data_IF_864242727804
#
_entry.id   IF_864242727804
#
_cell.length_a   1.000
_cell.length_b   1.000
_cell.length_c   1.000
_cell.angle_alpha   90.00
_cell.angle_beta   90.00
_cell.angle_gamma   90.00
#
_symmetry.space_group_name_H-M   'P 1'
#
loop_
_entity.id
_entity.type
_entity.pdbx_description
1 polymer ?
#
# COMPACT_ATOMS: atom_id res chain seq x y z
N UNK A 1 23.94 10.38 -6.60
CA UNK A 1 24.26 9.07 -5.26
C UNK A 1 23.54 8.05 -5.73
N UNK A 2 24.68 7.25 -6.13
CA UNK A 2 24.24 5.31 -6.54
C UNK A 2 23.56 4.61 -5.30
N UNK A 3 23.12 3.82 -5.68
CA UNK A 3 22.78 2.93 -4.83
C UNK A 3 23.37 2.30 -3.41
N UNK A 4 24.52 2.21 -3.70
CA UNK A 4 25.84 1.67 -3.18
C UNK A 4 26.19 2.45 -1.67
N UNK A 5 26.06 4.15 -2.45
CA UNK A 5 26.52 5.35 -1.94
C UNK A 5 24.96 5.24 -0.16
N UNK A 6 23.69 5.51 -0.94
CA UNK A 6 22.68 5.09 -0.56
C UNK A 6 22.53 4.56 0.65
N UNK A 7 22.97 3.19 0.49
CA UNK A 7 23.05 1.76 2.03
C UNK A 7 24.30 2.10 2.54
N UNK A 8 25.22 2.59 2.21
CA UNK A 8 25.98 3.29 3.11
C UNK A 8 25.81 4.43 3.83
N UNK A 9 25.11 5.32 3.24
CA UNK A 9 24.55 6.80 3.89
C UNK A 9 23.71 5.48 5.11
N UNK A 10 22.89 5.75 4.86
CA UNK A 10 21.29 5.02 5.44
C UNK A 10 22.58 4.00 6.99
N UNK A 11 22.97 3.11 6.29
CA UNK A 11 23.89 2.37 7.41
C UNK A 11 24.88 2.76 8.28
N UNK A 12 25.20 3.95 7.94
CA UNK A 12 25.88 5.33 8.79
C UNK A 12 25.16 5.94 10.11
N UNK A 13 23.40 6.08 9.68
CA UNK A 13 22.62 6.93 10.32
C UNK A 13 22.02 5.54 11.81
N UNK A 14 22.64 4.75 11.47
CA UNK A 14 22.04 3.34 12.56
C UNK A 14 21.73 4.15 13.58
N UNK A 15 20.86 3.32 14.46
CA UNK A 15 20.02 3.79 15.78
C UNK A 15 19.84 2.77 16.62
N UNK A 16 20.25 2.12 17.43
CA UNK A 16 20.05 0.55 17.77
C UNK A 16 19.10 0.55 18.58
N UNK A 17 18.93 1.43 19.95
CA UNK A 17 17.69 1.97 20.65
C UNK A 17 16.31 2.12 19.69
N UNK A 18 16.35 2.67 18.96
CA UNK A 18 15.40 2.65 17.86
C UNK A 18 15.02 1.54 17.10
N UNK A 19 16.09 0.83 16.68
CA UNK A 19 15.74 -0.43 16.03
C UNK A 19 14.91 -1.41 17.20
N UNK A 20 15.82 -1.42 17.81
CA UNK A 20 15.16 -2.89 18.57
C UNK A 20 13.29 -2.39 19.17
N UNK A 21 12.98 -1.08 19.00
CA UNK A 21 11.56 -0.59 19.06
C UNK A 21 10.91 -0.89 17.72
N UNK A 22 11.58 -0.74 16.67
CA UNK A 22 10.74 -0.93 15.17
C UNK A 22 10.72 -2.44 15.24
N UNK A 23 11.85 -3.00 15.52
CA UNK A 23 12.03 -4.94 15.51
C UNK A 23 10.42 -5.09 16.40
N UNK A 24 10.45 -4.82 17.29
CA UNK A 24 8.82 -4.99 18.30
C UNK A 24 7.51 -4.73 17.44
N UNK A 25 7.72 -3.30 17.03
CA UNK A 25 6.59 -2.35 16.38
C UNK A 25 5.97 -3.17 15.25
N UNK A 26 6.99 -3.76 14.26
CA UNK A 26 6.60 -4.54 12.94
C UNK A 26 6.50 -6.03 13.60
N UNK A 27 6.83 -6.82 14.83
CA UNK A 27 6.32 -7.81 14.94
C UNK A 27 7.26 -8.75 14.45
N UNK A 28 8.68 -8.67 14.36
CA UNK A 28 9.46 -9.24 13.78
C UNK A 28 10.31 -10.53 14.22
N UNK A 29 9.38 -11.40 15.42
CA UNK A 29 9.35 -12.63 15.83
C UNK A 29 9.42 -13.57 15.78
N UNK A 30 10.11 -15.13 16.23
CA UNK A 30 9.61 -16.28 15.27
C UNK A 30 8.08 -16.31 15.15
N UNK A 31 7.35 -16.98 14.13
CA UNK A 31 5.77 -16.51 13.79
C UNK A 31 4.93 -15.62 13.82
N UNK A 32 5.50 -14.17 13.69
CA UNK A 32 4.96 -13.14 13.52
C UNK A 32 5.15 -12.72 11.92
N UNK A 33 4.38 -11.87 11.91
CA UNK A 33 3.90 -11.07 10.19
C UNK A 33 5.52 -10.86 9.39
N UNK A 34 6.22 -10.49 10.51
CA UNK A 34 7.66 -9.41 9.86
C UNK A 34 8.74 -10.55 10.26
N UNK A 35 8.62 -11.74 10.63
CA UNK A 35 9.71 -12.49 10.99
C UNK A 35 10.85 -12.73 10.00
N UNK A 36 12.35 -12.59 10.29
CA UNK A 36 13.19 -12.13 9.78
C UNK A 36 13.57 -11.28 8.95
N UNK A 37 12.59 -10.25 9.24
CA UNK A 37 12.81 -8.92 8.77
C UNK A 37 14.20 -7.63 10.24
N UNK A 38 14.80 -7.36 9.15
CA UNK A 38 16.42 -6.44 9.87
C UNK A 38 16.10 -5.11 9.91
N UNK A 39 16.20 -4.35 10.76
CA UNK A 39 16.30 -2.80 10.54
C UNK A 39 17.83 -2.25 11.09
N UNK A 40 17.88 -1.21 10.74
CA UNK A 40 18.79 0.38 10.55
C UNK A 40 18.32 0.86 11.87
N UNK A 41 16.89 1.26 12.59
CA UNK A 41 16.35 2.05 13.20
C UNK A 41 16.11 3.49 12.84
N UNK A 42 15.83 3.20 11.39
CA UNK A 42 15.50 5.01 10.88
C UNK A 42 13.83 4.57 10.91
N UNK A 43 13.37 6.04 11.41
CA UNK A 43 12.08 6.51 10.98
C UNK A 43 11.74 6.97 9.56
N UNK A 44 10.51 6.77 9.20
CA UNK A 44 9.86 7.27 7.51
C UNK A 44 10.54 8.67 7.20
N UNK A 45 10.52 9.52 8.37
CA UNK A 45 10.82 11.19 7.92
C UNK A 45 12.43 10.74 6.93
N UNK A 46 13.53 10.49 8.54
CA UNK A 46 15.13 10.02 7.90
C UNK A 46 14.75 9.41 6.15
N UNK A 47 14.21 8.27 6.12
CA UNK A 47 13.84 7.35 5.10
C UNK A 47 13.69 8.63 3.74
N UNK A 48 12.60 9.67 3.94
CA UNK A 48 12.34 10.77 2.98
C UNK A 48 13.40 11.29 2.51
N UNK A 49 14.19 11.62 3.77
CA UNK A 49 15.21 12.78 3.41
C UNK A 49 15.90 11.95 2.36
N UNK A 50 16.67 10.55 3.11
CA UNK A 50 17.47 10.34 2.02
C UNK A 50 17.15 10.24 0.53
N UNK A 51 15.93 9.57 0.56
CA UNK A 51 14.98 9.85 -1.19
C UNK A 51 15.34 11.24 -1.60
N UNK A 52 15.35 12.40 -0.96
CA UNK A 52 15.33 13.52 -1.39
C UNK A 52 17.17 13.95 -1.85
N UNK A 53 17.78 13.43 -1.41
CA UNK A 53 19.51 13.38 -1.79
C UNK A 53 19.42 12.46 -3.50
N UNK A 54 18.98 11.80 -3.44
CA UNK A 54 18.63 10.92 -4.61
C UNK A 54 18.34 10.81 -6.22
N UNK A 55 17.91 11.94 -6.46
CA UNK A 55 17.01 12.55 -7.04
C UNK A 55 16.97 12.09 -8.44
N UNK A 56 18.24 11.15 -9.33
CA UNK A 56 18.97 11.13 -9.73
C UNK A 56 19.41 9.31 -10.36
N UNK A 57 19.11 8.72 -9.11
CA UNK A 57 19.53 7.27 -9.31
C UNK A 57 19.43 6.84 -10.35
N UNK A 58 19.90 6.36 -11.27
CA UNK A 58 19.60 5.31 -12.29
C UNK A 58 18.39 3.85 -11.76
N UNK A 59 17.35 3.67 -12.68
CA UNK A 59 16.35 3.03 -12.69
C UNK A 59 16.57 1.67 -12.32
N UNK A 60 17.74 1.05 -13.64
CA UNK A 60 18.55 0.38 -12.95
C UNK A 60 19.19 -0.20 -11.80
N UNK A 61 19.30 0.51 -10.50
CA UNK A 61 19.91 0.35 -9.51
C UNK A 61 18.72 0.42 -8.79
N UNK A 62 17.94 1.19 -8.85
CA UNK A 62 16.53 0.71 -7.74
C UNK A 62 16.22 -0.77 -7.23
N UNK A 63 16.35 -1.47 -8.21
CA UNK A 63 16.16 -3.62 -7.39
C UNK A 63 17.63 -3.31 -6.81
N UNK A 64 18.86 -2.85 -6.49
CA UNK A 64 19.72 -3.05 -4.98
C UNK A 64 18.69 -2.87 -4.02
N UNK A 65 17.65 -1.43 -3.75
CA UNK A 65 17.46 -1.02 -2.66
C UNK A 65 16.41 -1.88 -2.44
N UNK A 66 15.51 -2.53 -3.60
CA UNK A 66 14.61 -3.06 -3.43
C UNK A 66 14.47 -4.57 -2.68
N UNK A 67 15.58 -5.14 -2.97
CA UNK A 67 15.53 -6.31 -2.62
C UNK A 67 16.49 -6.09 -1.13
N UNK A 68 17.06 -5.46 -0.38
CA UNK A 68 17.96 -5.06 0.64
C UNK A 68 17.85 -5.78 1.76
N UNK A 69 18.70 -6.39 2.68
CA UNK A 69 17.60 -7.27 3.80
C UNK A 69 17.49 -6.15 4.77
N UNK A 70 17.62 -4.94 5.13
CA UNK A 70 17.41 -3.87 5.68
C UNK A 70 15.74 -3.16 5.40
N UNK A 71 14.75 -3.54 5.74
CA UNK A 71 13.56 -2.83 5.91
C UNK A 71 13.60 -0.98 5.30
N UNK A 72 14.09 -0.39 6.22
CA UNK A 72 14.00 1.33 5.51
C UNK A 72 15.20 1.52 4.09
N UNK A 73 16.02 0.63 3.53
CA UNK A 73 16.37 0.44 2.52
C UNK A 73 15.46 -0.23 1.23
N UNK A 74 14.77 -1.57 1.49
CA UNK A 74 13.58 -1.20 1.04
C UNK A 74 12.88 -0.26 0.71
N UNK A 75 12.47 0.51 2.13
CA UNK A 75 11.48 1.08 1.87
C UNK A 75 12.35 2.55 0.85
N UNK A 76 12.86 2.77 1.28
CA UNK A 76 13.65 4.19 0.38
C UNK A 76 13.40 3.52 -0.96
N UNK A 77 13.85 2.41 -1.81
CA UNK A 77 14.01 1.79 -2.85
C UNK A 77 12.30 1.77 -3.43
N UNK A 78 10.94 1.62 -2.92
CA UNK A 78 9.82 1.86 -3.10
C UNK A 78 9.48 3.37 -2.85
N UNK A 79 9.95 4.20 -2.05
CA UNK A 79 9.72 6.09 -1.89
C UNK A 79 10.52 6.28 -3.28
N UNK A 80 11.50 5.53 -3.57
CA UNK A 80 12.20 6.34 -5.36
C UNK A 80 11.22 5.95 -6.24
N UNK A 81 10.47 4.61 -6.12
CA UNK A 81 9.59 4.58 -7.41
C UNK A 81 8.13 5.75 -7.16
N UNK A 82 7.98 6.27 -6.16
CA UNK A 82 6.83 6.55 -6.03
C UNK A 82 7.08 8.35 -6.22
N UNK A 83 8.10 8.59 -6.03
CA UNK A 83 8.36 9.61 -6.40
C UNK A 83 8.71 9.90 -7.84
N UNK A 84 9.26 9.09 -8.23
CA UNK A 84 9.51 9.32 -9.83
C UNK A 84 7.85 9.09 -11.03
N UNK A 85 7.13 7.91 -10.49
CA UNK A 85 6.03 7.46 -10.36
C UNK A 85 5.20 9.32 -10.58
N UNK A 86 4.92 9.89 -9.78
CA UNK A 86 4.67 11.21 -9.28
C UNK A 86 4.92 12.36 -10.28
N UNK A 87 6.34 12.16 -10.31
CA UNK A 87 6.72 13.26 -11.34
C UNK A 87 6.11 13.03 -12.96
N UNK A 88 6.15 11.90 -13.45
CA UNK A 88 5.53 11.43 -14.71
C UNK A 88 3.72 11.61 -14.52
N UNK A 89 3.04 11.34 -13.18
CA UNK A 89 1.79 11.33 -13.22
C UNK A 89 0.98 12.50 -13.12
N UNK A 90 1.94 13.82 -13.65
CA UNK A 90 1.15 15.18 -13.69
C UNK A 90 0.29 15.41 -14.49
N UNK A 91 -0.74 16.47 -14.56
CA UNK A 91 -2.11 16.36 -15.38
C UNK A 91 -1.21 17.36 -16.74
N UNK A 92 -0.35 17.91 -16.69
CA UNK A 92 1.11 17.80 -18.24
C UNK A 92 1.11 16.39 -18.98
N UNK A 93 1.81 15.79 -18.51
CA UNK A 93 2.51 14.58 -18.82
C UNK A 93 0.89 13.29 -18.73
N UNK A 94 -0.02 13.49 -18.36
CA UNK A 94 -1.02 12.49 -18.61
C UNK A 94 -1.21 11.89 -19.97
N UNK A 95 -1.23 12.26 -20.78
CA UNK A 95 -1.51 11.80 -21.89
C UNK A 95 0.00 12.22 -22.84
N UNK A 96 1.03 12.15 -22.03
CA UNK A 96 2.63 12.22 -22.93
C UNK A 96 2.80 10.68 -22.93
N UNK A 97 3.45 10.24 -24.27
CA UNK A 97 3.63 8.73 -24.72
C UNK A 97 4.80 8.48 -23.61
N UNK A 98 6.00 9.36 -23.69
CA UNK A 98 7.07 9.01 -22.74
C UNK A 98 6.55 9.06 -21.34
N UNK A 99 5.84 9.61 -20.94
CA UNK A 99 5.77 9.56 -19.44
C UNK A 99 4.38 8.54 -19.30
N UNK A 100 3.93 7.85 -20.41
CA UNK A 100 3.36 6.78 -20.46
C UNK A 100 4.10 5.50 -19.75
N UNK A 101 4.65 5.23 -21.02
CA UNK A 101 6.01 4.15 -20.96
C UNK A 101 6.55 4.64 -19.72
N UNK A 102 6.96 5.57 -19.11
CA UNK A 102 7.66 5.32 -18.06
C UNK A 102 6.86 5.19 -16.82
N UNK A 103 5.67 5.41 -16.64
CA UNK A 103 4.74 5.08 -15.69
C UNK A 103 4.38 3.08 -15.39
N UNK A 104 4.96 3.25 -16.76
CA UNK A 104 4.03 1.10 -16.97
C UNK A 104 5.81 0.56 -16.89
N UNK A 105 6.59 1.31 -16.77
CA UNK A 105 8.21 0.61 -16.19
C UNK A 105 8.32 0.00 -14.66
N UNK A 106 7.72 1.88 -14.56
CA UNK A 106 8.06 1.81 -12.75
C UNK A 106 7.04 0.85 -12.05
N UNK A 107 5.65 0.69 -12.79
CA UNK A 107 4.57 -0.19 -11.96
C UNK A 107 4.90 -2.01 -12.50
N UNK A 108 5.67 -2.27 -13.90
CA UNK A 108 6.01 -3.67 -13.96
C UNK A 108 7.24 -3.92 -12.80
N UNK A 109 7.99 -2.85 -12.73
CA UNK A 109 9.27 -3.28 -11.62
C UNK A 109 8.67 -2.94 -10.07
N UNK A 110 7.56 -2.29 -9.43
CA UNK A 110 6.89 -2.84 -8.69
C UNK A 110 6.10 -3.99 -8.31
N UNK A 111 5.83 -4.36 -9.52
CA UNK A 111 4.62 -5.82 -9.87
C UNK A 111 6.12 -6.73 -9.87
N UNK A 112 7.51 -6.53 -10.18
CA UNK A 112 8.77 -7.67 -10.07
C UNK A 112 9.00 -7.88 -8.74
N UNK A 113 8.90 -6.76 -7.93
CA UNK A 113 9.83 -6.65 -6.59
C UNK A 113 8.64 -6.49 -5.44
N UNK A 114 7.31 -6.86 -5.78
CA UNK A 114 6.03 -6.92 -4.84
C UNK A 114 6.41 -7.77 -3.97
N UNK A 115 7.18 -8.82 -3.69
CA UNK A 115 7.56 -9.66 -2.52
C UNK A 115 8.37 -9.25 -1.63
N UNK A 116 9.23 -7.96 -1.88
CA UNK A 116 9.99 -7.54 -0.99
C UNK A 116 9.36 -5.80 -0.59
N UNK A 117 7.81 -5.57 -0.56
CA UNK A 117 7.26 -5.13 0.37
C UNK A 117 6.44 -6.28 1.11
N UNK A 118 7.33 -6.59 1.86
CA UNK A 118 6.61 -7.55 2.70
C UNK A 118 6.65 -6.98 4.73
N UNK A 119 5.76 -5.81 4.44
CA UNK A 119 5.91 -5.11 5.55
C UNK A 119 4.61 -4.26 5.17
N UNK A 120 3.02 -3.78 6.40
CA UNK A 120 2.44 -2.81 6.09
C UNK A 120 2.61 -1.69 5.57
N UNK A 121 3.56 -1.12 6.55
CA UNK A 121 4.32 -0.04 5.75
C UNK A 121 4.85 0.28 4.37
N UNK A 122 5.35 -0.65 3.92
CA UNK A 122 6.63 -0.83 2.81
C UNK A 122 4.68 -0.54 1.72
N UNK A 123 3.81 -1.12 1.64
CA UNK A 123 3.12 -1.68 0.84
C UNK A 123 2.07 0.06 1.02
N UNK A 124 2.11 0.13 2.15
CA UNK A 124 0.75 1.57 2.37
C UNK A 124 1.11 3.10 2.25
N UNK A 125 2.88 3.04 2.33
CA UNK A 125 3.55 4.27 1.37
C UNK A 125 3.76 3.90 0.11
N UNK A 126 3.62 3.04 -0.76
CA UNK A 126 3.94 2.86 -1.98
C UNK A 126 3.03 2.62 -2.37
N UNK A 127 1.66 1.40 -2.65
CA UNK A 127 0.82 0.67 -3.47
C UNK A 127 -0.33 1.87 -4.02
N UNK A 128 -0.33 3.14 -3.23
CA UNK A 128 -1.69 3.48 -3.45
C UNK A 128 -1.32 5.08 -4.29
N UNK A 129 0.02 5.33 -4.19
CA UNK A 129 0.49 6.57 -5.15
C UNK A 129 1.40 5.63 -6.67
N UNK A 130 1.24 4.06 -6.42
CA UNK A 130 2.31 3.86 -7.88
C UNK A 130 1.37 3.28 -8.47
N UNK A 131 0.47 2.15 -7.84
CA UNK A 131 -0.47 1.16 -8.60
C UNK A 131 -1.58 1.46 -8.75
N UNK A 132 -2.49 2.09 -7.35
CA UNK A 132 -3.53 3.15 -7.14
C UNK A 132 -3.66 3.94 -7.73
N UNK A 133 -2.31 4.95 -8.51
CA UNK A 133 -2.88 5.80 -9.26
C UNK A 133 -2.88 5.64 -10.80
N UNK A 134 -1.42 4.56 -11.01
CA UNK A 134 -1.59 3.70 -12.50
C UNK A 134 -2.83 3.36 -13.26
N UNK A 135 -4.32 2.86 -11.61
CA UNK A 135 -5.07 2.31 -12.32
C UNK A 135 -6.04 3.45 -13.07
N UNK A 136 -6.16 4.87 -12.81
CA UNK A 136 -7.07 6.27 -13.19
C UNK A 136 -6.08 7.27 -14.23
N UNK A 137 -5.15 6.49 -14.91
CA UNK A 137 -4.16 6.88 -16.01
C UNK A 137 -4.18 6.10 -16.97
N UNK A 138 -3.91 6.84 -18.02
CA UNK A 138 -3.68 6.21 -19.48
C UNK A 138 -2.35 5.22 -19.21
N UNK A 139 -2.69 3.83 -19.46
CA UNK A 139 -0.98 2.76 -19.85
C UNK A 139 -0.94 2.12 -21.09
N UNK A 140 0.02 1.61 -21.63
CA UNK A 140 -0.29 0.22 -22.66
C UNK A 140 -0.85 -1.14 -22.48
N UNK A 141 -1.22 -1.02 -21.02
CA UNK A 141 -1.61 -2.38 -19.51
C UNK A 141 -3.43 -2.66 -21.07
N UNK A 142 -3.23 -2.93 -21.55
CA UNK A 142 -4.75 -3.60 -21.78
C UNK A 142 -5.57 -4.43 -20.57
N UNK A 143 -5.13 -4.84 -19.59
CA UNK A 143 -6.13 -5.55 -18.86
C UNK A 143 -5.61 -5.27 -17.23
N UNK A 144 -5.74 -3.80 -17.07
CA UNK A 144 -5.45 -3.55 -15.50
C UNK A 144 -5.76 -4.61 -14.27
N UNK A 145 -7.34 -4.87 -14.69
CA UNK A 145 -8.06 -5.79 -13.71
C UNK A 145 -7.50 -7.08 -13.62
N UNK A 146 -6.40 -8.08 -14.49
CA UNK A 146 -6.42 -9.17 -14.13
C UNK A 146 -4.89 -8.54 -13.80
N UNK A 147 -4.19 -7.64 -13.67
CA UNK A 147 -3.20 -7.05 -12.85
C UNK A 147 -3.48 -7.57 -10.94
N UNK A 148 -4.58 -6.63 -11.28
CA UNK A 148 -5.28 -7.03 -10.08
C UNK A 148 -5.91 -8.08 -9.17
N UNK A 149 -6.31 -8.28 -10.16
CA UNK A 149 -7.02 -9.97 -9.77
C UNK A 149 -5.82 -10.69 -9.28
N UNK A 150 -5.08 -10.97 -10.04
CA UNK A 150 -3.41 -11.39 -9.74
C UNK A 150 -2.59 -11.47 -8.15
N UNK A 151 -2.91 -9.77 -7.95
CA UNK A 151 -2.26 -9.58 -6.83
C UNK A 151 -3.14 -10.36 -5.88
N UNK A 152 -4.53 -10.08 -5.99
CA UNK A 152 -5.97 -10.23 -4.74
C UNK A 152 -5.59 -11.85 -4.59
N UNK A 153 -5.15 -12.70 -5.60
CA UNK A 153 -5.74 -14.15 -5.68
C UNK A 153 -4.66 -14.85 -4.71
N UNK A 154 -3.34 -14.04 -5.25
CA UNK A 154 -2.00 -14.75 -4.85
C UNK A 154 -1.72 -15.04 -2.89
N UNK A 155 -0.71 -15.86 -3.18
CA UNK A 155 -0.88 -16.78 -1.79
C UNK A 155 -0.18 -15.44 -1.07
N UNK A 156 0.30 -14.82 -1.28
CA UNK A 156 0.92 -13.38 -0.75
C UNK A 156 0.24 -12.91 0.50
N UNK A 157 0.43 -12.57 1.62
CA UNK A 157 -0.74 -11.38 2.33
C UNK A 157 -0.40 -10.48 1.81
N UNK A 158 1.34 -10.19 1.24
CA UNK A 158 1.50 -8.74 0.98
C UNK A 158 0.99 -8.21 -0.21
N UNK A 159 0.92 -9.05 -1.65
CA UNK A 159 0.60 -8.59 -2.65
C UNK A 159 -1.07 -8.66 -2.57
N UNK A 160 -1.85 -9.31 -1.85
CA UNK A 160 -3.55 -8.94 -1.61
C UNK A 160 -3.60 -7.85 -0.79
N UNK A 161 -2.27 -7.36 0.04
CA UNK A 161 -2.69 -5.89 0.95
C UNK A 161 -2.38 -4.94 -0.33
N UNK A 162 -1.12 -5.09 -1.19
CA UNK A 162 -1.01 -4.31 -1.99
C UNK A 162 -2.56 -4.08 -3.33
N UNK A 163 -3.37 -4.86 -3.84
CA UNK A 163 -4.47 -5.07 -4.53
C UNK A 163 -5.66 -3.71 -3.62
N UNK A 164 -5.51 -4.51 -2.00
CA UNK A 164 -6.48 -3.74 -1.29
C UNK A 164 -6.16 -2.30 -1.19
N UNK A 165 -5.05 -2.09 -0.70
CA UNK A 165 -4.55 -0.69 -0.58
C UNK A 165 -4.21 0.68 -1.73
N UNK A 166 -4.24 -0.15 -2.75
CA UNK A 166 -3.77 0.49 -3.89
C UNK A 166 -5.57 1.45 -4.21
N UNK A 167 -6.58 0.78 -3.91
CA UNK A 167 -7.69 1.50 -4.33
C UNK A 167 -7.85 2.50 -3.33
N UNK A 168 -6.87 3.26 -2.23
CA UNK A 168 -7.32 4.15 -1.70
C UNK A 168 -7.43 5.55 -2.61
N UNK A 169 -6.42 5.19 -3.54
CA UNK A 169 -6.20 6.50 -4.92
C UNK A 169 -7.09 6.93 -5.84
N UNK A 170 -7.68 5.07 -6.09
CA UNK A 170 -9.05 5.24 -6.98
C UNK A 170 -10.16 5.84 -5.88
N UNK A 171 -10.41 5.69 -4.81
CA UNK A 171 -11.57 6.37 -4.18
C UNK A 171 -11.17 7.66 -4.26
N UNK A 172 -9.81 8.25 -4.14
CA UNK A 172 -9.76 9.69 -3.93
C UNK A 172 -9.64 10.32 -5.11
N UNK A 173 -9.86 9.55 -6.40
CA UNK A 173 -10.10 10.13 -7.86
C UNK A 173 -11.18 9.90 -8.28
N UNK A 174 -12.11 9.38 -7.48
CA UNK A 174 -13.92 9.67 -7.52
C UNK A 174 -14.15 7.99 -7.91
N UNK A 175 -13.67 7.00 -8.22
CA UNK A 175 -13.65 5.84 -8.35
C UNK A 175 -13.90 4.96 -7.14
N UNK A 176 -14.70 3.97 -6.80
CA UNK A 176 -15.48 3.73 -5.72
C UNK A 176 -15.33 1.78 -6.02
N UNK A 177 -15.42 1.52 -7.52
CA UNK A 177 -15.35 0.00 -7.99
C UNK A 177 -14.29 -0.91 -7.58
N UNK A 178 -13.22 -0.23 -7.56
CA UNK A 178 -12.12 -1.13 -7.42
C UNK A 178 -11.93 -1.38 -5.51
N UNK A 179 -12.67 -0.67 -4.38
CA UNK A 179 -12.66 -0.67 -3.50
C UNK A 179 -13.86 -1.96 -3.16
N UNK A 180 -14.64 -1.25 -3.59
CA UNK A 180 -16.11 -2.56 -3.45
C UNK A 180 -15.53 -4.11 -4.26
N UNK A 181 -15.12 -4.29 -4.86
CA UNK A 181 -14.53 -5.59 -5.48
C UNK A 181 -13.26 -6.12 -4.34
N UNK A 182 -12.39 -5.58 -4.24
CA UNK A 182 -11.46 -6.13 -3.42
C UNK A 182 -11.86 -6.28 -2.28
N UNK A 183 -12.55 -5.29 -1.51
CA UNK A 183 -13.31 -5.56 0.11
C UNK A 183 -14.45 -7.09 -0.31
N UNK A 184 -15.10 -6.76 -1.04
CA UNK A 184 -15.99 -7.84 -0.98
C UNK A 184 -14.86 -9.41 -1.63
N UNK A 185 -13.78 -9.16 -2.20
CA UNK A 185 -12.79 -10.19 -2.50
C UNK A 185 -11.86 -10.95 -1.01
N UNK A 186 -12.26 -9.87 -0.29
CA UNK A 186 -10.75 -10.37 1.12
C UNK A 186 -12.20 -10.12 2.15
N UNK A 187 -13.57 -10.04 1.77
CA UNK A 187 -14.24 -10.19 2.80
C UNK A 187 -14.26 -11.08 4.26
N UNK A 188 -13.69 -12.55 3.93
CA UNK A 188 -13.25 -13.36 4.59
C UNK A 188 -12.21 -14.33 4.96
N UNK A 189 -10.99 -12.99 4.62
CA UNK A 189 -9.69 -13.43 4.41
C UNK A 189 -9.00 -13.64 5.98
N UNK A 190 -8.53 -14.18 6.84
CA UNK A 190 -8.22 -14.92 7.83
C UNK A 190 -7.49 -13.73 8.67
N UNK A 191 -6.51 -13.05 7.90
CA UNK A 191 -5.24 -12.50 8.81
C UNK A 191 -6.00 -11.25 8.91
N UNK A 192 -5.50 -10.80 10.67
CA UNK A 192 -6.05 -9.08 10.72
C UNK A 192 -5.55 -7.84 10.27
N UNK A 193 -3.88 -8.01 9.65
CA UNK A 193 -4.10 -6.64 9.00
C UNK A 193 -4.52 -6.44 7.32
N UNK A 194 -5.37 -7.69 7.22
CA UNK A 194 -6.16 -7.41 6.22
C UNK A 194 -7.86 -6.69 6.56
N UNK A 195 -7.93 -7.54 7.82
CA UNK A 195 -9.20 -6.75 7.86
C UNK A 195 -8.73 -5.69 8.36
N UNK A 196 -7.90 -4.86 9.05
CA UNK A 196 -7.48 -3.72 9.09
C UNK A 196 -7.52 -2.88 7.60
N UNK A 197 -6.84 -2.93 6.70
CA UNK A 197 -6.74 -2.94 5.16
C UNK A 197 -8.11 -2.86 4.48
N UNK A 198 -8.99 -3.45 4.66
CA UNK A 198 -10.21 -3.75 3.96
C UNK A 198 -11.18 -2.74 4.88
N UNK A 199 -11.01 -2.61 5.83
CA UNK A 199 -11.97 -1.77 6.57
C UNK A 199 -11.53 -0.26 6.56
N UNK A 200 -10.45 -0.02 6.63
CA UNK A 200 -9.59 1.36 6.26
C UNK A 200 -10.06 1.61 4.88
N UNK A 201 -10.14 0.64 3.42
CA UNK A 201 -10.03 1.35 2.67
C UNK A 201 -11.71 1.46 2.28
N UNK A 202 -12.59 0.90 2.64
CA UNK A 202 -14.39 1.37 2.74
C UNK A 202 -14.41 2.55 4.08
N UNK A 203 -13.61 2.74 4.87
CA UNK A 203 -13.68 4.34 5.62
C UNK A 203 -13.85 5.13 4.34
N UNK A 204 -12.55 5.32 4.04
CA UNK A 204 -12.06 6.06 3.13
C UNK A 204 -12.82 6.53 1.45
N UNK A 205 -13.24 5.34 1.04
CA UNK A 205 -14.09 5.07 0.07
C UNK A 205 -15.46 6.21 0.32
N UNK A 206 -15.99 5.61 1.82
CA UNK A 206 -17.23 6.20 2.09
C UNK A 206 -17.09 7.98 1.82
N UNK A 207 -16.07 8.08 2.99
CA UNK A 207 -15.38 9.36 3.41
C UNK A 207 -15.16 10.29 1.53
N UNK A 208 -14.42 9.59 0.22
CA UNK A 208 -14.41 10.34 -0.62
C UNK A 208 -15.73 10.17 -1.73
N UNK A 209 -16.10 9.14 -1.94
CA UNK A 209 -17.21 8.94 -3.23
C UNK A 209 -17.93 9.04 -2.33
N UNK A 210 -18.56 8.77 -1.38
CA UNK A 210 -19.75 8.76 -0.38
C UNK A 210 -20.29 8.03 0.72
N UNK A 211 -21.00 8.56 1.66
CA UNK A 211 -21.30 7.85 3.12
C UNK A 211 -22.31 6.43 2.12
N UNK A 212 -23.06 6.92 1.78
CA UNK A 212 -24.51 5.91 1.06
C UNK A 212 -23.84 4.87 0.34
N UNK A 213 -22.49 4.65 0.18
CA UNK A 213 -21.85 3.20 -0.65
C UNK A 213 -21.52 2.57 0.12
N UNK A 214 -20.77 3.04 1.42
CA UNK A 214 -19.98 2.63 2.58
C UNK A 214 -21.12 2.05 3.23
N UNK A 215 -22.92 2.42 3.26
CA UNK A 215 -23.97 1.76 4.22
C UNK A 215 -24.13 0.61 3.21
N UNK A 216 -24.44 1.27 2.01
CA UNK A 216 -25.07 0.11 1.35
C UNK A 216 -23.96 -0.99 1.45
N UNK A 217 -22.65 -1.28 1.28
CA UNK A 217 -21.68 -2.06 1.23
C UNK A 217 -22.20 -3.31 3.00
N UNK A 218 -21.81 -2.10 3.99
CA UNK A 218 -22.34 -2.61 5.31
C UNK A 218 -23.71 -3.15 5.43
N UNK A 219 -25.04 -3.03 4.75
CA UNK A 219 -26.20 -3.50 4.58
C UNK A 219 -26.04 -4.74 4.06
N UNK A 220 -25.32 -5.07 3.04
CA UNK A 220 -24.98 -6.61 2.48
C UNK A 220 -24.19 -7.44 3.12
N UNK A 221 -23.60 -6.80 4.39
CA UNK A 221 -22.10 -7.86 4.66
C UNK A 221 -21.56 -7.42 5.51
N UNK A 222 -22.29 -6.23 6.34
CA UNK A 222 -21.70 -6.39 7.87
C UNK A 222 -21.62 -6.98 9.16
N UNK A 223 -22.98 -8.58 8.86
CA UNK A 223 -22.65 -9.35 9.20
C UNK A 223 -21.93 -10.17 9.47
N UNK A 224 -21.05 -10.69 7.88
CA UNK A 224 -20.44 -11.55 7.68
C UNK A 224 -18.49 -11.25 8.19
N UNK A 225 -18.37 -9.73 8.34
CA UNK A 225 -17.68 -9.31 8.39
C UNK A 225 -16.83 -9.01 9.51
N UNK A 226 -15.71 -9.83 9.67
CA UNK A 226 -14.86 -10.20 11.07
C UNK A 226 -14.68 -8.42 11.70
N UNK A 227 -14.72 -8.42 13.09
CA UNK A 227 -15.00 -7.49 14.19
C UNK A 227 -13.93 -5.66 13.85
N UNK A 228 -12.99 -6.88 13.37
CA UNK A 228 -12.04 -5.74 13.32
C UNK A 228 -12.23 -5.04 12.15
N UNK A 229 -12.56 -5.49 10.84
CA UNK A 229 -12.58 -4.97 9.68
C UNK A 229 -13.92 -3.65 9.96
N UNK A 230 -15.21 -4.55 10.45
CA UNK A 230 -16.43 -3.77 10.72
C UNK A 230 -15.84 -2.36 11.14
N UNK A 231 -14.58 -2.40 12.76
CA UNK A 231 -14.52 -1.23 13.23
C UNK A 231 -13.90 -0.01 12.59
N UNK A 232 -12.70 -0.82 11.66
CA UNK A 232 -12.22 0.12 10.79
C UNK A 232 -13.21 1.13 10.00
N UNK A 233 -14.33 -0.27 9.38
CA UNK A 233 -15.00 0.88 8.29
C UNK A 233 -16.06 2.12 8.86
N UNK A 234 -16.69 1.57 9.99
CA UNK A 234 -16.91 2.66 10.72
C UNK A 234 -16.81 3.68 12.01
N UNK A 235 -15.12 3.52 11.70
CA UNK A 235 -14.59 4.80 12.61
C UNK A 235 -15.21 5.58 13.03
N UNK A 236 -15.02 6.36 11.35
CA UNK A 236 -15.48 7.83 10.97
C UNK A 236 -17.28 8.19 11.02
N UNK A 237 -18.02 7.14 11.49
CA UNK A 237 -19.45 7.51 11.90
C UNK A 237 -19.74 8.07 12.96
N UNK A 238 -20.79 8.44 13.32
CA UNK A 238 -21.24 9.07 14.78
C UNK A 238 -21.70 7.76 15.52
N UNK A 239 -21.29 8.01 16.76
CA UNK A 239 -21.55 6.62 18.02
C UNK A 239 -22.59 6.37 17.97
N UNK A 240 -23.81 6.71 17.58
CA UNK A 240 -25.39 6.17 17.08
C UNK A 240 -24.95 5.23 16.13
N UNK A 241 -24.47 5.73 15.14
CA UNK A 241 -24.67 5.13 13.48
C UNK A 241 -23.40 3.49 13.64
N UNK A 242 -22.47 4.16 14.41
CA UNK A 242 -21.48 2.81 14.83
C UNK A 242 -21.97 1.75 16.26
N UNK A 243 -22.72 2.56 16.93
CA UNK A 243 -23.48 1.06 17.90
C UNK A 243 -24.33 0.35 17.18
N UNK A 244 -25.51 1.11 16.13
CA UNK A 244 -26.10 0.65 15.26
C UNK A 244 -25.32 -0.72 14.54
N UNK A 245 -24.52 -0.62 14.01
CA UNK A 245 -23.62 -1.40 12.68
C UNK A 245 -23.11 -2.38 13.60
N UNK A 246 -22.31 -1.92 14.61
CA UNK A 246 -21.84 -3.02 15.78
C UNK A 246 -23.18 -4.44 16.52
N UNK A 247 -24.10 -3.57 16.55
CA UNK A 247 -25.43 -4.67 16.87
C UNK A 247 -26.01 -5.15 15.43
N UNK A 248 -25.85 -4.80 14.27
CA UNK A 248 -26.44 -5.03 13.39
C UNK A 248 -27.29 -6.16 12.83
N UNK A 249 -28.84 -6.73 13.45
CA UNK A 249 -29.24 -8.09 13.36
C UNK A 249 -29.47 -8.78 12.19
N UNK A 250 -29.36 -10.01 12.39
CA UNK A 250 -29.04 -11.16 11.85
C UNK A 250 -30.18 -11.53 11.42
N UNK A 251 -30.63 -11.64 10.04
CA UNK A 251 -32.11 -11.24 9.23
C UNK A 251 -32.42 -12.81 9.82
#
# INVERSE_FOLDING_TARGET
>A
MGAKEIIEYMESLRDEEQRLQLMRFFKTGKGDYGEGDEFLGLKVPQTREVVKLAPDLPIEEIPVLLTHRYHEIRLCGFLLLVKRFEALATKKLKEDKAAIEGRDAIVEMYLRYADYANNWDLVDLSAPKTIGHWLMLPSHCDDKLAVMDGLAMSDSLWRKRISMVSTWMTSRLGDPSWCLRYAEMHLHHPHDLMHKAVGWMLREMGKQCGMDLLRDFLGRYAQEMPRTMLRYAIEKMSETERAYWMKYPSN
#
